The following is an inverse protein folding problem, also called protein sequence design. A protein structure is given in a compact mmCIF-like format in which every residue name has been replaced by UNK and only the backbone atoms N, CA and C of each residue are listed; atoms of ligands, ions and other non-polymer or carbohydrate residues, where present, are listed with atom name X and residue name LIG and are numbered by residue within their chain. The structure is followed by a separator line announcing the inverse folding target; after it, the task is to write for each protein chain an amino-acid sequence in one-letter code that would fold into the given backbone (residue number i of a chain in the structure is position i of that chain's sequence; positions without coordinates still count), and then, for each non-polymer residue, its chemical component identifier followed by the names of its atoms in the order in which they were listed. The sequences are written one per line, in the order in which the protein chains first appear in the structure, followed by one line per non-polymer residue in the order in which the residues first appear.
data_IF_949902487765
#
_entry.id   IF_949902487765
#
_cell.length_a   1.000
_cell.length_b   1.000
_cell.length_c   1.000
_cell.angle_alpha   90.00
_cell.angle_beta   90.00
_cell.angle_gamma   90.00
#
_symmetry.space_group_name_H-M   'P 1'
#
loop_
_entity.id
_entity.type
_entity.pdbx_description
1 polymer ?
#
# COMPACT_ATOMS: atom_id res chain seq x y z
N UNK A 1 -6.18 8.28 7.61
CA UNK A 1 -6.51 6.48 8.61
C UNK A 1 -6.16 5.48 8.02
N UNK A 2 -5.72 4.49 8.49
CA UNK A 2 -5.53 3.42 8.84
C UNK A 2 -6.61 2.48 7.55
N UNK A 3 -7.73 2.76 7.85
CA UNK A 3 -8.18 2.29 6.71
C UNK A 3 -7.90 2.62 5.22
N UNK A 4 -8.05 4.02 5.01
CA UNK A 4 -7.53 4.22 3.69
C UNK A 4 -6.51 3.84 3.03
N UNK A 5 -5.04 3.51 4.20
CA UNK A 5 -3.87 3.19 3.49
C UNK A 5 -3.85 1.93 3.25
N UNK A 6 -4.94 0.70 4.01
CA UNK A 6 -5.23 -0.61 3.09
C UNK A 6 -5.76 -0.82 2.01
N UNK A 7 -6.77 0.33 1.99
CA UNK A 7 -7.22 0.23 0.63
C UNK A 7 -6.21 0.93 -0.48
N UNK A 8 -4.95 1.37 -0.13
CA UNK A 8 -4.77 2.18 -1.28
C UNK A 8 -3.52 1.10 -1.10
N UNK A 9 -2.83 0.34 -0.42
CA UNK A 9 -2.11 -0.55 -0.63
C UNK A 9 -2.77 -2.14 -1.23
N UNK A 10 -4.16 -2.18 -1.16
CA UNK A 10 -4.64 -3.33 -2.21
C UNK A 10 -4.64 -3.14 -3.70
N UNK A 11 -4.85 -1.72 -3.78
CA UNK A 11 -5.23 -0.83 -5.40
C UNK A 11 -3.66 -1.14 -5.92
N UNK A 12 -2.61 -0.92 -5.64
CA UNK A 12 -1.40 -0.51 -5.97
C UNK A 12 -0.56 -1.79 -5.45
N UNK A 13 -0.87 -2.50 -4.96
CA UNK A 13 -0.42 -4.15 -4.88
C UNK A 13 0.09 -4.47 -6.51
N UNK A 14 -0.56 -4.75 -7.25
CA UNK A 14 -0.37 -5.42 -8.66
C UNK A 14 1.18 -4.92 -9.45
N UNK A 15 1.45 -3.31 -8.52
CA UNK A 15 2.68 -2.48 -9.33
C UNK A 15 4.05 -2.80 -8.51
N UNK A 16 4.19 -4.19 -7.80
CA UNK A 16 4.67 -4.78 -7.02
C UNK A 16 5.27 -6.67 -8.05
N UNK A 17 4.19 -6.96 -8.77
CA UNK A 17 4.08 -8.13 -9.62
C UNK A 17 5.24 -7.92 -10.57
N UNK A 18 5.65 -8.85 -11.06
CA UNK A 18 6.67 -9.31 -11.80
C UNK A 18 5.91 -9.11 -13.18
N UNK A 19 4.26 -9.63 -13.13
CA UNK A 19 3.77 -10.06 -14.49
C UNK A 19 3.06 -7.88 -14.72
N UNK A 20 2.93 -7.18 -14.00
CA UNK A 20 3.13 -5.42 -14.36
C UNK A 20 4.29 -5.23 -14.93
N UNK A 21 5.11 -5.59 -14.28
CA UNK A 21 6.73 -4.82 -14.48
C UNK A 21 7.52 -5.28 -15.98
N UNK A 22 6.73 -6.60 -16.22
CA UNK A 22 7.43 -7.11 -17.67
C UNK A 22 6.59 -6.42 -18.70
N UNK A 23 5.17 -6.30 -18.44
CA UNK A 23 4.33 -5.47 -19.26
C UNK A 23 4.83 -4.09 -19.23
N UNK A 24 5.94 -3.56 -18.35
CA UNK A 24 5.29 -2.36 -18.30
C UNK A 24 4.80 -1.14 -18.04
N UNK A 25 3.82 -1.87 -17.16
CA UNK A 25 2.75 -1.11 -16.40
C UNK A 25 2.67 -1.07 -15.11
N UNK A 26 3.75 -0.76 -14.52
CA UNK A 26 4.53 -0.54 -13.37
C UNK A 26 4.78 0.73 -13.39
N UNK A 27 5.20 1.70 -12.52
CA UNK A 27 6.22 2.50 -12.34
C UNK A 27 7.36 1.92 -11.65
N UNK A 28 7.38 1.08 -11.04
CA UNK A 28 8.51 0.59 -10.15
C UNK A 28 9.28 -0.14 -10.93
N UNK A 29 9.26 -0.47 -12.22
CA UNK A 29 9.46 -1.42 -13.64
C UNK A 29 11.55 -0.72 -13.55
N UNK A 30 12.21 -1.64 -13.46
CA UNK A 30 13.50 -1.15 -13.10
C UNK A 30 13.83 -0.23 -11.95
N UNK A 31 13.11 -0.19 -10.74
CA UNK A 31 13.32 0.64 -9.75
C UNK A 31 13.68 -0.84 -8.55
N UNK A 32 14.18 -1.92 -8.82
CA UNK A 32 14.38 -2.61 -7.86
C UNK A 32 16.11 -2.29 -7.30
N UNK A 33 15.93 -2.11 -5.53
CA UNK A 33 17.21 -1.81 -4.95
C UNK A 33 17.54 -0.06 -5.56
N UNK A 34 16.56 0.85 -5.69
CA UNK A 34 16.45 2.00 -5.68
C UNK A 34 15.91 2.81 -4.63
N UNK A 35 15.77 3.94 -4.80
CA UNK A 35 15.00 4.47 -3.00
C UNK A 35 13.57 4.94 -4.06
N UNK A 36 12.39 4.55 -3.26
CA UNK A 36 10.84 4.56 -4.21
C UNK A 36 10.00 4.91 -2.75
N UNK A 37 10.24 5.12 -1.79
CA UNK A 37 9.62 5.86 -0.67
C UNK A 37 10.35 6.21 0.18
N UNK A 38 9.62 7.56 1.52
CA UNK A 38 10.32 7.60 2.55
C UNK A 38 11.45 6.76 3.21
N UNK A 39 12.22 6.67 3.82
CA UNK A 39 13.47 6.43 4.43
C UNK A 39 12.58 5.58 5.78
N UNK A 40 11.50 6.26 6.35
CA UNK A 40 10.86 5.31 7.24
C UNK A 40 10.16 4.33 6.83
N UNK A 41 9.79 4.46 5.51
CA UNK A 41 8.68 2.95 5.34
C UNK A 41 9.33 1.50 5.21
N UNK A 42 8.73 0.98 5.63
CA UNK A 42 9.06 -0.47 5.58
C UNK A 42 8.06 -1.31 5.20
N UNK A 43 7.71 -1.97 4.32
CA UNK A 43 6.28 -2.89 3.74
C UNK A 43 6.76 -4.26 3.71
N UNK A 44 6.39 -5.14 4.59
CA UNK A 44 6.82 -6.58 4.55
C UNK A 44 5.37 -7.32 4.26
N UNK A 45 5.94 -8.54 3.44
CA UNK A 45 4.80 -9.80 3.80
C UNK A 45 5.48 -10.71 4.82
N UNK A 46 4.25 -10.73 5.36
CA UNK A 46 4.66 -12.04 6.56
C UNK A 46 3.61 -13.08 6.40
N UNK A 47 4.27 -14.04 6.18
CA UNK A 47 3.02 -15.11 6.04
C UNK A 47 2.39 -16.27 7.58
N UNK A 48 2.85 -15.30 8.02
CA UNK A 48 2.12 -15.94 9.46
C UNK A 48 1.23 -15.04 10.52
N UNK A 49 0.49 -13.78 9.26
CA UNK A 49 -0.64 -13.22 9.87
C UNK A 49 -1.72 -13.60 10.21
N UNK A 50 -2.63 -12.97 9.78
CA UNK A 50 -4.72 -13.65 9.52
C UNK A 50 -4.65 -14.83 8.63
N UNK A 51 -3.71 -14.73 7.41
CA UNK A 51 -4.00 -15.41 6.27
C UNK A 51 -2.63 -16.03 6.21
N UNK A 52 -2.70 -17.18 7.54
CA UNK A 52 -1.12 -17.88 7.50
C UNK A 52 -0.78 -18.80 6.11
N UNK A 53 -0.04 -18.75 6.00
CA UNK A 53 0.71 -20.23 4.55
C UNK A 53 1.73 -20.20 4.81
N UNK A 54 2.22 -21.49 4.61
CA UNK A 54 3.65 -22.25 4.53
C UNK A 54 3.80 -22.02 3.28
N UNK A 55 2.62 -22.37 2.18
CA UNK A 55 3.00 -22.11 0.67
C UNK A 55 1.98 -21.67 -0.08
N UNK A 56 2.04 -21.15 -1.08
CA UNK A 56 1.12 -20.35 -2.12
C UNK A 56 0.68 -21.99 -2.92
N UNK A 57 -0.64 -21.34 -4.25
CA UNK A 57 -1.15 -22.50 -4.81
C UNK A 57 -0.55 -23.13 -5.47
N UNK A 58 0.83 -22.88 -6.18
CA UNK A 58 1.88 -23.33 -6.73
C UNK A 58 3.01 -24.33 -6.16
N UNK A 59 2.97 -24.89 -4.69
CA UNK A 59 3.91 -25.54 -3.61
C UNK A 59 4.72 -24.85 -3.42
N UNK A 60 5.07 -23.71 -3.58
CA UNK A 60 6.32 -22.64 -3.59
C UNK A 60 6.38 -22.51 -1.69
N UNK A 61 7.45 -22.17 -0.99
CA UNK A 61 7.05 -21.97 -0.08
C UNK A 61 6.93 -19.82 0.45
N UNK A 62 6.29 -19.59 1.32
CA UNK A 62 5.73 -18.22 1.13
C UNK A 62 6.94 -18.03 2.88
N UNK A 63 7.61 -16.85 2.68
CA UNK A 63 8.50 -16.86 3.52
C UNK A 63 8.37 -14.82 3.09
N UNK A 64 9.15 -14.52 4.66
CA UNK A 64 8.85 -13.29 5.27
C UNK A 64 9.89 -12.04 4.07
N UNK A 65 9.60 -11.30 3.97
CA UNK A 65 10.13 -10.61 2.82
C UNK A 65 9.55 -9.33 3.28
N UNK A 66 10.67 -8.08 2.60
CA UNK A 66 10.44 -7.07 2.28
C UNK A 66 9.95 -6.61 0.69
N UNK A 67 8.96 -5.93 0.72
CA UNK A 67 8.97 -5.35 -0.57
C UNK A 67 9.26 -3.62 -1.00
N UNK A 68 9.75 -3.36 0.19
CA UNK A 68 10.18 -1.88 0.33
C UNK A 68 10.86 -2.39 1.83
N UNK A 69 12.18 -1.73 1.91
CA UNK A 69 12.84 -1.73 3.28
C UNK A 69 13.51 -0.20 3.39
N UNK A 70 13.60 0.10 4.44
CA UNK A 70 13.95 1.47 4.96
C UNK A 70 13.84 2.17 3.18
N UNK A 71 12.66 2.61 2.67
CA UNK A 71 12.40 3.32 1.74
C UNK A 71 12.94 2.65 0.21
N UNK A 72 13.64 1.63 0.06
CA UNK A 72 14.58 1.17 -0.95
C UNK A 72 13.50 -0.19 -1.11
N UNK A 73 13.17 -0.30 -2.55
CA UNK A 73 12.23 -1.00 -3.55
C UNK A 73 13.19 -2.66 -3.32
N UNK A 74 12.66 -3.49 -2.64
CA UNK A 74 13.24 -4.82 -2.61
C UNK A 74 12.91 -5.27 -3.93
N UNK A 75 12.83 -6.86 -4.18
CA UNK A 75 12.97 -8.00 -5.47
C UNK A 75 11.25 -8.01 -5.36
N UNK A 76 10.69 -8.03 -6.91
CA UNK A 76 9.18 -8.02 -7.79
C UNK A 76 8.64 -9.54 -6.52
N UNK A 77 7.25 -9.64 -7.24
CA UNK A 77 6.90 -10.98 -5.96
C UNK A 77 6.48 -11.75 -7.63
N UNK A 78 6.80 -12.49 -7.48
CA UNK A 78 7.00 -13.20 -8.89
C UNK A 78 6.25 -14.62 -8.44
N UNK A 79 4.96 -15.27 -8.93
CA UNK A 79 4.86 -16.83 -9.39
C UNK A 79 5.56 -17.58 -9.80
N UNK A 80 5.23 -18.86 -10.10
CA UNK A 80 5.96 -19.89 -10.99
C UNK A 80 6.35 -18.85 -12.82
N UNK A 81 5.20 -19.20 -12.97
CA UNK A 81 5.18 -18.40 -14.58
C UNK A 81 6.64 -17.19 -14.82
N UNK A 82 6.04 -16.40 -13.98
CA UNK A 82 6.98 -15.08 -14.01
C UNK A 82 7.96 -15.07 -13.65
N UNK A 83 8.24 -15.98 -12.57
CA UNK A 83 9.80 -16.37 -12.15
C UNK A 83 10.71 -17.36 -13.30
N UNK A 84 9.82 -18.36 -14.54
CA UNK A 84 10.43 -18.36 -15.63
C UNK A 84 10.54 -18.27 -16.48
N UNK A 85 9.89 -16.97 -16.58
CA UNK A 85 10.12 -15.95 -17.68
C UNK A 85 11.41 -14.79 -17.63
N UNK A 86 11.26 -14.46 -16.35
CA UNK A 86 12.52 -13.71 -15.76
C UNK A 86 14.07 -14.41 -15.18
N UNK A 87 13.88 -15.72 -15.65
CA UNK A 87 14.98 -16.50 -15.72
C UNK A 87 15.08 -16.90 -14.33
N UNK A 88 14.26 -16.33 -12.92
CA UNK A 88 14.47 -16.35 -11.37
C UNK A 88 13.61 -17.54 -10.79
N UNK A 89 13.23 -17.65 -9.57
CA UNK A 89 12.70 -18.29 -8.59
C UNK A 89 11.69 -17.56 -8.30
N UNK A 90 10.31 -18.53 -7.90
CA UNK A 90 9.23 -18.01 -7.04
C UNK A 90 9.31 -17.78 -6.21
N UNK A 91 8.69 -16.49 -5.74
CA UNK A 91 8.79 -16.19 -4.62
C UNK A 91 7.88 -16.43 -3.23
N UNK A 92 7.09 -17.37 -3.79
CA UNK A 92 5.73 -17.62 -3.28
C UNK A 92 4.63 -17.18 -2.85
N UNK A 93 4.35 -16.57 -4.48
CA UNK A 93 3.29 -15.40 -4.29
C UNK A 93 2.29 -16.20 -5.70
N UNK A 94 2.16 -17.07 -6.10
CA UNK A 94 1.00 -17.42 -6.78
C UNK A 94 0.02 -18.00 -5.89
N UNK A 95 -1.15 -17.29 -6.27
CA UNK A 95 -2.73 -17.42 -5.32
C UNK A 95 -3.64 -17.21 -6.35
N UNK A 96 -4.39 -18.45 -6.25
CA UNK A 96 -5.95 -18.53 -6.93
C UNK A 96 -6.91 -18.00 -5.93
N UNK A 97 -7.64 -16.98 -6.78
CA UNK A 97 -8.87 -16.32 -6.46
C UNK A 97 -10.08 -17.43 -6.06
N UNK A 98 -9.88 -18.99 -6.94
CA UNK A 98 -10.91 -19.79 -7.26
C UNK A 98 -9.92 -20.92 -7.44
N UNK A 99 -10.92 -21.96 -7.51
CA UNK A 99 -10.22 -23.81 -8.19
C UNK A 99 -10.30 -23.46 -9.66
N UNK A 100 -10.78 -22.99 -10.18
CA UNK A 100 -10.84 -22.49 -11.65
C UNK A 100 -9.67 -21.87 -12.25
N UNK A 101 -9.36 -20.53 -11.61
CA UNK A 101 -8.57 -19.69 -11.88
C UNK A 101 -6.95 -20.05 -12.32
N UNK A 102 -6.74 -19.35 -12.71
CA UNK A 102 -4.74 -19.02 -13.00
C UNK A 102 -3.76 -18.68 -11.97
N UNK A 103 -3.11 -19.02 -11.16
CA UNK A 103 -1.99 -18.30 -9.86
C UNK A 103 -1.79 -17.31 -10.65
N UNK A 104 -2.66 -15.74 -9.78
CA UNK A 104 -1.75 -14.20 -9.89
C UNK A 104 -0.95 -13.85 -8.58
N UNK A 105 -0.47 -12.88 -9.04
CA UNK A 105 0.77 -11.98 -8.32
C UNK A 105 -0.57 -11.69 -6.69
N UNK A 106 0.06 -12.61 -6.03
CA UNK A 106 -1.18 -12.00 -4.34
C UNK A 106 0.14 -11.71 -3.42
N UNK A 107 -0.31 -11.57 -1.94
CA UNK A 107 0.50 -11.91 -1.15
C UNK A 107 -0.30 -12.67 0.33
N UNK A 108 0.20 -13.34 0.87
CA UNK A 108 -0.12 -13.77 2.34
C UNK A 108 -0.59 -12.52 3.04
N UNK A 109 -0.40 -11.73 3.61
CA UNK A 109 -0.55 -10.54 4.51
C UNK A 109 0.86 -9.57 4.43
N UNK A 110 0.40 -8.57 4.09
CA UNK A 110 0.91 -7.20 3.71
C UNK A 110 1.03 -6.36 4.76
N UNK A 111 2.14 -6.06 5.10
CA UNK A 111 2.18 -5.06 6.55
C UNK A 111 3.13 -4.04 6.33
N UNK A 112 2.37 -3.09 6.37
CA UNK A 112 3.19 -1.08 6.28
C UNK A 112 3.52 -1.10 7.94
N UNK A 113 5.08 -1.32 8.37
CA UNK A 113 5.33 -1.42 9.67
C UNK A 113 5.13 -0.19 10.43
N UNK A 114 4.36 0.65 11.02
CA UNK A 114 4.17 1.35 12.23
C UNK A 114 5.61 1.76 12.84
N UNK A 115 5.65 3.28 13.09
CA UNK A 115 6.52 3.61 14.92
C UNK A 115 5.87 3.44 15.16
N UNK A 116 6.79 3.92 17.30
CA UNK A 116 5.67 4.05 18.72
C UNK A 116 5.34 5.65 18.25
N UNK A 117 4.31 5.79 17.49
CA UNK A 117 3.47 7.16 17.90
C UNK A 117 2.14 6.94 17.74
N UNK A 118 1.61 7.69 18.39
CA UNK A 118 0.00 7.30 18.09
C UNK A 118 -0.35 8.24 17.15
N UNK A 119 -1.69 7.70 16.18
CA UNK A 119 -2.17 8.39 16.11
C UNK A 119 -2.28 10.33 15.97
N UNK A 120 -2.89 10.22 17.62
CA UNK A 120 -3.07 11.52 18.21
C UNK A 120 -1.87 12.39 18.09
N UNK A 121 -0.26 11.79 18.10
CA UNK A 121 0.66 12.70 17.59
C UNK A 121 0.57 12.94 16.69
N UNK A 122 0.48 12.14 15.72
CA UNK A 122 0.63 12.71 14.20
C UNK A 122 -0.30 13.59 13.84
N UNK A 123 -1.59 14.00 14.04
CA UNK A 123 -2.39 14.72 14.29
C UNK A 123 -1.96 15.74 14.86
N UNK A 124 -1.50 15.96 16.15
CA UNK A 124 -0.63 17.34 16.65
C UNK A 124 0.40 17.60 16.01
N UNK A 125 1.39 17.15 15.33
CA UNK A 125 2.54 17.78 14.60
C UNK A 125 2.02 18.02 13.32
N UNK A 126 0.91 17.06 12.94
CA UNK A 126 0.68 17.76 11.57
C UNK A 126 0.17 19.37 11.59
N UNK A 127 -0.48 19.84 13.02
CA UNK A 127 -0.83 21.33 13.23
C UNK A 127 -2.01 21.72 12.21
N UNK A 128 -1.88 22.06 10.72
CA UNK A 128 -2.86 22.28 10.36
C UNK A 128 -2.87 21.74 8.75
N UNK A 129 -4.23 21.07 8.56
CA UNK A 129 -3.95 20.05 7.48
C UNK A 129 -5.31 19.50 7.55
N UNK A 130 -5.56 18.18 6.95
CA UNK A 130 -6.91 17.34 6.66
C UNK A 130 -6.42 15.87 7.36
N UNK A 131 -7.06 15.50 8.19
CA UNK A 131 -7.58 14.20 8.55
C UNK A 131 -8.56 13.41 7.98
N UNK A 132 -7.92 12.32 6.89
CA UNK A 132 -8.91 11.61 6.22
C UNK A 132 -9.42 10.22 6.88
N UNK A 133 -10.85 10.52 6.51
CA UNK A 133 -11.17 9.25 7.93
C UNK A 133 -11.76 7.81 6.42
N UNK A 134 -12.03 8.37 5.43
CA UNK A 134 -12.67 7.22 4.41
C UNK A 134 -12.65 8.41 2.82
N UNK A 135 -12.20 7.49 1.87
CA UNK A 135 -12.42 7.84 1.00
C UNK A 135 -13.16 7.10 -0.33
N UNK A 136 -14.21 7.53 -0.87
CA UNK A 136 -14.63 6.81 -2.24
C UNK A 136 -14.60 6.88 -3.31
N UNK A 137 -14.80 5.36 -3.90
CA UNK A 137 -14.46 5.57 -5.35
C UNK A 137 -13.24 4.60 -6.11
N UNK A 138 -12.49 4.54 -5.11
CA UNK A 138 -10.61 3.99 -5.31
C UNK A 138 -10.87 2.67 -6.74
N UNK A 139 -11.68 2.63 -7.52
CA UNK A 139 -11.46 1.44 -8.12
C UNK A 139 -11.79 2.52 -10.09
N UNK A 140 -12.27 3.45 -9.56
CA UNK A 140 -12.75 4.44 -10.47
C UNK A 140 -12.05 5.59 -10.66
N UNK A 141 -11.13 6.38 -9.54
CA UNK A 141 -10.53 7.17 -9.24
C UNK A 141 -8.97 7.28 -8.99
N UNK A 142 -8.05 5.58 -9.26
CA UNK A 142 -7.06 5.71 -8.84
C UNK A 142 -6.37 4.59 -10.09
N UNK A 143 -5.70 4.94 -10.33
CA UNK A 143 -4.94 4.17 -11.49
C UNK A 143 -3.50 3.44 -11.13
N UNK A 144 -3.29 2.36 -10.99
CA UNK A 144 -2.71 1.55 -10.42
C UNK A 144 -1.05 1.69 -11.50
N UNK A 145 -1.00 2.01 -13.05
CA UNK A 145 -0.50 2.25 -13.72
C UNK A 145 0.48 3.59 -13.54
N UNK A 146 -0.03 4.36 -13.60
CA UNK A 146 0.40 5.89 -13.22
C UNK A 146 0.43 6.63 -11.66
N UNK A 147 -0.05 5.83 -11.23
CA UNK A 147 0.00 5.80 -9.53
C UNK A 147 -0.96 6.66 -9.17
N UNK A 148 -1.96 8.29 -10.29
CA UNK A 148 -2.87 8.96 -10.13
C UNK A 148 -3.82 8.30 -9.24
N UNK A 149 -4.18 9.05 -8.59
CA UNK A 149 -5.40 9.29 -7.84
C UNK A 149 -6.23 10.43 -7.62
N UNK A 150 -7.13 10.82 -7.94
CA UNK A 150 -8.38 11.83 -7.18
C UNK A 150 -9.67 10.92 -6.72
N UNK A 151 -9.98 10.66 -5.08
CA UNK A 151 -10.68 10.54 -4.49
C UNK A 151 -11.96 11.17 -3.69
N UNK A 152 -13.49 11.04 -3.52
CA UNK A 152 -14.06 11.61 -3.02
C UNK A 152 -13.89 10.83 -1.60
N UNK A 153 -13.76 12.09 -1.05
CA UNK A 153 -13.17 12.12 0.97
C UNK A 153 -13.79 12.57 1.78
N UNK A 154 -13.89 12.35 2.96
CA UNK A 154 -14.22 12.88 3.82
C UNK A 154 -13.15 12.60 5.34
N UNK A 155 -13.80 13.19 6.28
CA UNK A 155 -12.75 13.76 7.54
C UNK A 155 -12.92 14.54 8.48
N UNK A 156 -12.06 15.17 8.63
CA UNK A 156 -11.92 16.23 9.63
C UNK A 156 -10.66 17.54 9.19
N UNK A 157 -11.17 18.48 9.35
CA UNK A 157 -10.00 19.52 9.37
C UNK A 157 -9.26 19.65 10.67
N UNK A 158 -7.72 19.77 10.49
CA UNK A 158 -7.12 19.62 11.61
C UNK A 158 -6.69 21.10 11.36
N UNK A 159 -6.22 21.89 12.91
CA UNK A 159 -6.08 23.14 13.76
C UNK A 159 -5.54 23.45 14.54
N UNK A 160 -4.51 23.74 14.63
CA UNK A 160 -3.18 23.92 15.42
C UNK A 160 -3.14 22.85 16.76
N UNK A 161 -3.02 21.25 15.37
CA UNK A 161 -2.35 20.03 15.91
C UNK A 161 -3.99 19.35 16.71
N UNK A 162 -5.42 20.02 16.70
CA UNK A 162 -6.45 19.27 16.72
C UNK A 162 -7.54 18.90 15.64
N UNK A 163 -8.48 17.97 16.15
CA UNK A 163 -9.81 17.75 14.62
C UNK A 163 -10.47 18.81 15.40
N UNK A 164 -10.62 20.10 14.38
CA UNK A 164 -12.02 21.14 14.39
C UNK A 164 -13.01 20.63 13.85
N UNK A 165 -13.65 20.81 12.68
CA UNK A 165 -14.71 20.52 11.74
C UNK A 165 -14.97 19.38 10.88
N UNK A 166 -16.04 18.82 10.73
CA UNK A 166 -15.75 17.85 9.62
C UNK A 166 -16.06 18.20 8.45
N UNK A 167 -15.80 17.53 7.50
CA UNK A 167 -15.81 17.76 6.23
C UNK A 167 -16.08 16.71 5.30
N UNK A 168 -17.19 16.48 4.41
CA UNK A 168 -17.16 15.77 3.25
C UNK A 168 -17.11 16.08 2.19
N UNK A 169 -17.42 15.12 1.19
CA UNK A 169 -17.49 15.11 -0.52
C UNK A 169 -16.38 16.67 -0.87
N UNK A 170 -15.30 16.08 -0.40
CA UNK A 170 -13.87 17.25 -1.07
C UNK A 170 -13.50 15.81 -1.94
N UNK A 171 -12.56 16.66 -2.78
CA UNK A 171 -11.64 15.08 -3.85
C UNK A 171 -10.45 15.87 -3.17
N UNK A 172 -9.68 14.46 -2.74
CA UNK A 172 -8.23 14.46 -2.39
C UNK A 172 -7.47 13.51 -3.83
N UNK A 173 -6.50 14.40 -4.53
CA UNK A 173 -5.57 14.17 -5.64
C UNK A 173 -4.34 14.15 -5.18
N UNK A 174 -3.40 13.00 -6.26
CA UNK A 174 -2.27 12.78 -5.79
C UNK A 174 -1.64 11.75 -6.82
N UNK A 175 -0.40 11.55 -6.30
CA UNK A 175 0.07 9.95 -7.14
C UNK A 175 0.85 9.40 -5.87
N UNK A 176 0.07 8.00 -6.17
CA UNK A 176 0.46 6.95 -4.75
C UNK A 176 2.14 6.99 -4.17
N UNK A 177 3.04 6.71 -5.88
CA UNK A 177 4.36 6.68 -5.52
C UNK A 177 5.47 8.17 -4.64
N UNK A 178 4.28 9.14 -5.27
CA UNK A 178 4.87 10.63 -4.82
C UNK A 178 4.64 10.79 -3.46
N UNK A 179 3.41 9.98 -3.20
CA UNK A 179 3.16 10.02 -1.67
C UNK A 179 3.62 9.26 -0.85
N UNK A 180 4.41 8.37 -1.87
CA UNK A 180 5.38 7.08 -0.78
C UNK A 180 6.39 7.66 -0.34
N UNK A 181 6.82 8.59 -0.99
CA UNK A 181 8.39 9.75 -0.77
C UNK A 181 8.27 10.48 0.15
N UNK A 182 6.51 11.19 0.05
CA UNK A 182 6.81 12.44 1.16
C UNK A 182 6.03 11.67 2.45
N UNK A 183 5.95 10.47 3.01
CA UNK A 183 5.52 10.07 4.22
C UNK A 183 6.49 10.57 5.30
N UNK A 184 5.79 11.21 6.31
CA UNK A 184 6.33 12.08 7.26
C UNK A 184 6.41 10.99 8.67
N UNK A 185 5.29 10.55 8.89
CA UNK A 185 5.03 9.63 10.19
C UNK A 185 4.52 8.24 9.97
N UNK A 186 4.56 7.22 10.55
CA UNK A 186 3.41 6.12 10.49
C UNK A 186 3.09 6.16 12.20
N UNK A 187 1.77 6.06 12.16
CA UNK A 187 1.06 5.29 13.85
C UNK A 187 1.46 3.63 14.36
N UNK A 188 0.86 4.05 14.94
CA UNK A 188 0.78 2.27 15.22
C UNK A 188 -0.48 1.99 15.63
N UNK A 189 -1.47 2.78 15.55
CA UNK A 189 -3.04 2.53 15.46
C UNK A 189 -3.29 1.68 14.18
N UNK A 190 -2.69 0.03 14.13
CA UNK A 190 -3.12 -1.06 13.09
C UNK A 190 -4.43 -1.00 12.81
N UNK A 191 -4.72 -1.13 11.83
CA UNK A 191 -6.19 -2.55 11.39
C UNK A 191 -5.96 -3.17 10.36
N UNK A 192 -6.39 -4.28 10.20
CA UNK A 192 -6.38 -5.36 9.33
C UNK A 192 -7.73 -5.86 8.65
N UNK A 193 -7.20 -5.66 7.09
CA UNK A 193 -8.64 -6.10 6.46
C UNK A 193 -7.94 -6.66 4.92
N UNK A 194 -9.09 -7.21 4.89
CA UNK A 194 -9.01 -8.23 3.43
C UNK A 194 -8.91 -7.27 2.28
N UNK A 195 -8.69 -7.64 1.12
CA UNK A 195 -8.69 -7.00 -0.05
C UNK A 195 -8.13 -7.57 -1.03
N UNK A 196 -8.28 -7.11 -2.64
CA UNK A 196 -7.75 -7.49 -3.91
C UNK A 196 -6.64 -8.04 -3.50
N UNK A 197 -6.48 -9.24 -3.52
CA UNK A 197 -4.39 -10.05 -3.73
C UNK A 197 -4.23 -9.93 -2.27
N UNK A 198 -5.00 -10.53 -1.21
CA UNK A 198 -4.57 -10.71 0.27
C UNK A 198 -4.84 -10.20 1.44
N UNK A 199 -4.82 -9.93 2.93
CA UNK A 199 -4.40 -9.18 3.54
C UNK A 199 -3.55 -8.08 3.75
N UNK A 200 -4.12 -7.20 4.56
CA UNK A 200 -3.52 -5.56 4.01
C UNK A 200 -3.42 -5.29 6.11
N UNK A 201 -2.58 -5.04 6.43
CA UNK A 201 -2.18 -4.43 7.85
C UNK A 201 -1.93 -2.88 7.64
N UNK A 202 -2.45 -1.90 7.93
CA UNK A 202 -1.89 -0.89 8.19
C UNK A 202 -2.17 0.55 9.26
N UNK A 203 -1.35 1.23 9.51
CA UNK A 203 -1.91 2.17 11.04
C UNK A 203 -1.86 3.22 9.79
N UNK A 204 -2.67 4.30 10.79
CA UNK A 204 -2.52 5.68 9.86
C UNK A 204 -1.30 6.32 9.48
N UNK A 205 -1.28 7.01 8.59
CA UNK A 205 0.00 8.32 8.52
C UNK A 205 0.25 9.27 7.85
N UNK A 206 1.24 10.37 8.51
CA UNK A 206 1.00 11.44 7.96
C UNK A 206 1.91 11.54 6.41
N UNK A 207 0.85 12.25 5.36
CA UNK A 207 1.87 12.59 4.20
C UNK A 207 2.42 14.06 3.95
N UNK A 208 2.84 14.40 3.19
CA UNK A 208 3.22 15.74 2.57
C UNK A 208 1.57 16.04 2.43
N UNK A 209 2.07 17.00 1.35
CA UNK A 209 1.05 17.72 0.43
C UNK A 209 0.65 16.99 -0.79
N UNK A 210 -0.62 16.95 -0.62
CA UNK A 210 -2.18 16.33 -1.55
C UNK A 210 -2.69 17.95 -1.81
N UNK A 211 -3.48 17.80 -3.33
CA UNK A 211 -4.33 18.38 -3.78
C UNK A 211 -5.14 17.96 -3.27
N UNK A 212 -6.14 19.09 -2.27
CA UNK A 212 -7.80 19.50 -2.20
C UNK A 212 -8.67 20.32 -2.76
N UNK A 213 -9.94 20.09 -3.52
CA UNK A 213 -10.72 20.79 -3.75
C UNK A 213 -11.86 19.92 -3.15
N UNK A 214 -12.93 21.24 -2.90
CA UNK A 214 -14.49 21.44 -2.74
C UNK A 214 -14.65 22.55 -1.36
N UNK A 215 -15.79 22.62 -0.88
CA UNK A 215 -16.26 23.90 -0.67
C UNK A 215 -16.28 22.49 1.56
#
# INVERSE_FOLDING_TARGET
KNSVICEMLSMYLPSFGADTVRKNISKLAGQAGKEVASEIVNLVEDPEGLNARSFDDEGTPTIKKYLIRDGILGEYLYNQAEALLAGKSSTGNGFKSSYRSVPAIGVTNLKLIGEEKSREMLIEELQDGLYITACDGMFAGADPVSGDFSLISKGYLVKNGKLDRAVNQIAVAGNFYDMLKHIRGIANDYLVTGGAGGIFEAPSVSVGELVVSGK
#
